data_IF_507369304426
#
_entry.id   IF_507369304426
#
_cell.length_a   1.000
_cell.length_b   1.000
_cell.length_c   1.000
_cell.angle_alpha   90.00
_cell.angle_beta   90.00
_cell.angle_gamma   90.00
#
_symmetry.space_group_name_H-M   'P 1'
#
loop_
_entity.id
_entity.type
_entity.pdbx_description
1 polymer ?
#
# COMPACT_ATOMS: atom_id res chain seq x y z
N UNK A 1 -61.33 -17.54 -17.64
CA UNK A 1 -62.19 -17.29 -16.21
C UNK A 1 -60.68 -17.15 -15.53
N UNK A 2 -60.51 -16.03 -14.91
CA UNK A 2 -59.14 -16.35 -13.17
C UNK A 2 -58.51 -17.36 -13.16
N UNK A 3 -56.89 -16.78 -12.18
CA UNK A 3 -56.44 -15.67 -12.11
C UNK A 3 -55.31 -16.62 -11.55
N UNK A 4 -54.08 -15.49 -11.66
CA UNK A 4 -52.80 -15.09 -10.65
C UNK A 4 -52.59 -15.83 -9.29
N UNK A 5 -51.26 -16.55 -8.95
CA UNK A 5 -50.83 -15.94 -7.70
C UNK A 5 -49.69 -17.39 -7.46
N UNK A 6 -48.66 -17.06 -7.30
CA UNK A 6 -47.78 -16.56 -6.29
C UNK A 6 -47.24 -16.99 -5.08
N UNK A 7 -46.19 -17.52 -4.92
CA UNK A 7 -45.42 -17.69 -3.74
C UNK A 7 -44.77 -18.90 -3.52
N UNK A 8 -43.75 -19.53 -2.87
CA UNK A 8 -42.49 -18.99 -2.08
C UNK A 8 -41.92 -19.84 -1.63
N UNK A 9 -40.58 -19.75 -1.82
CA UNK A 9 -39.36 -20.23 -0.71
C UNK A 9 -39.44 -21.52 -0.19
N UNK A 10 -38.05 -22.49 -0.93
CA UNK A 10 -37.29 -23.21 -0.87
C UNK A 10 -37.18 -22.82 1.40
N UNK A 11 -37.05 -23.81 2.05
CA UNK A 11 -37.06 -23.82 3.50
C UNK A 11 -35.05 -24.53 2.92
N UNK A 12 -34.58 -23.25 4.02
CA UNK A 12 -33.22 -23.67 4.06
C UNK A 12 -33.04 -25.15 4.27
N UNK A 13 -31.63 -25.77 3.88
CA UNK A 13 -30.67 -26.25 4.44
C UNK A 13 -29.28 -26.83 4.11
N UNK A 14 -28.24 -26.07 3.10
CA UNK A 14 -27.11 -26.92 2.51
C UNK A 14 -25.88 -25.20 2.89
N UNK A 15 -25.17 -25.47 3.75
CA UNK A 15 -23.83 -24.53 3.50
C UNK A 15 -23.66 -24.41 2.28
N UNK A 16 -23.61 -22.65 2.47
CA UNK A 16 -22.95 -21.57 1.55
C UNK A 16 -21.73 -20.86 2.07
N UNK A 17 -20.13 -21.18 1.61
CA UNK A 17 -19.35 -20.44 1.32
C UNK A 17 -19.26 -19.19 1.97
N UNK A 18 -18.79 -18.35 2.33
CA UNK A 18 -17.77 -17.63 2.49
C UNK A 18 -17.37 -16.82 1.35
N UNK A 19 -18.16 -15.86 0.87
CA UNK A 19 -18.38 -14.59 -0.05
C UNK A 19 -19.65 -13.41 -0.43
N UNK A 20 -19.94 -12.79 0.25
CA UNK A 20 -21.24 -11.93 0.57
C UNK A 20 -20.79 -10.34 1.30
N UNK A 21 -19.57 -10.34 1.09
CA UNK A 21 -19.14 -8.77 1.78
C UNK A 21 -19.26 -8.01 0.27
N UNK A 22 -19.17 -8.25 -1.00
CA UNK A 22 -18.87 -7.31 -1.77
C UNK A 22 -20.12 -6.95 -2.57
N UNK A 23 -21.03 -6.07 -2.25
CA UNK A 23 -21.94 -5.12 -2.90
C UNK A 23 -22.00 -3.85 -2.13
N UNK A 24 -21.12 -2.95 -2.35
CA UNK A 24 -21.75 -1.55 -2.21
C UNK A 24 -21.55 -0.48 -3.40
N UNK A 25 -22.98 -0.22 -3.80
CA UNK A 25 -21.84 0.97 -4.79
C UNK A 25 -21.44 2.17 -4.14
N UNK A 26 -20.38 2.53 -4.72
CA UNK A 26 -19.79 3.83 -4.55
C UNK A 26 -20.26 4.70 -5.62
N UNK A 27 -20.98 5.20 -5.93
CA UNK A 27 -21.36 6.53 -6.65
C UNK A 27 -20.32 7.50 -6.24
N UNK A 28 -18.81 7.88 -6.50
CA UNK A 28 -18.02 8.96 -6.42
C UNK A 28 -16.79 8.63 -7.18
N UNK A 29 -17.10 9.96 -8.00
CA UNK A 29 -15.73 9.87 -9.02
C UNK A 29 -14.70 10.49 -8.54
N UNK A 30 -13.80 9.44 -8.62
CA UNK A 30 -12.44 9.93 -8.08
C UNK A 30 -11.86 9.79 -6.79
N UNK A 31 -12.25 9.03 -6.21
CA UNK A 31 -11.40 8.55 -4.98
C UNK A 31 -10.62 6.98 -4.70
N UNK A 32 -9.73 6.76 -5.33
CA UNK A 32 -9.16 5.36 -6.15
C UNK A 32 -8.51 4.37 -5.07
N UNK A 33 -8.30 5.51 -3.53
CA UNK A 33 -7.69 5.00 -2.31
C UNK A 33 -8.85 5.55 -1.16
N UNK A 34 -8.95 4.88 -0.09
CA UNK A 34 -10.20 5.43 1.12
C UNK A 34 -9.12 6.25 1.21
N UNK A 35 -9.98 7.58 2.13
CA UNK A 35 -9.19 8.96 2.77
C UNK A 35 -7.99 8.42 3.19
N UNK A 36 -7.89 7.25 4.26
CA UNK A 36 -6.84 6.75 4.41
C UNK A 36 -5.18 6.28 4.01
N UNK A 37 -5.54 6.34 2.99
CA UNK A 37 -4.37 5.43 1.73
C UNK A 37 -4.20 6.39 0.97
N UNK A 38 -4.06 7.98 1.26
CA UNK A 38 -3.28 9.05 0.21
C UNK A 38 -2.40 9.48 0.17
N UNK A 39 -1.35 9.15 -0.67
CA UNK A 39 -0.01 9.50 -0.97
C UNK A 39 -0.17 11.09 -0.89
N UNK A 40 0.88 11.68 0.44
CA UNK A 40 0.55 13.16 0.39
C UNK A 40 2.17 13.32 -0.46
N UNK A 41 2.01 14.18 -1.63
CA UNK A 41 3.43 14.98 -2.34
C UNK A 41 3.67 16.45 -1.63
N UNK A 42 4.96 16.62 -1.79
CA UNK A 42 5.74 18.14 -1.23
C UNK A 42 6.26 19.02 -2.48
N UNK A 43 5.69 19.63 -3.49
CA UNK A 43 6.57 20.09 -4.40
C UNK A 43 7.82 21.04 -4.28
N UNK A 44 7.47 21.15 -2.89
CA UNK A 44 9.04 21.94 -2.27
C UNK A 44 10.22 21.28 -1.24
N UNK A 45 10.09 20.22 -2.10
CA UNK A 45 10.71 18.79 -1.51
C UNK A 45 12.16 18.95 -2.22
N UNK A 46 13.39 19.05 -1.60
CA UNK A 46 13.91 18.45 -2.75
C UNK A 46 14.32 17.03 -3.34
N UNK A 47 13.51 16.13 -2.67
CA UNK A 47 13.54 14.66 -3.25
C UNK A 47 12.22 14.81 -4.46
N UNK A 48 12.25 14.02 -5.62
CA UNK A 48 11.94 14.49 -6.56
C UNK A 48 10.34 13.78 -6.78
N UNK A 49 9.85 14.25 -7.20
CA UNK A 49 8.08 13.33 -6.74
C UNK A 49 7.91 11.87 -7.33
N UNK A 50 8.87 11.37 -7.96
CA UNK A 50 8.74 10.01 -8.63
C UNK A 50 9.18 8.87 -7.16
N UNK A 51 10.02 9.77 -6.84
CA UNK A 51 10.55 9.06 -5.28
C UNK A 51 9.46 9.74 -4.14
N UNK A 52 9.11 10.42 -3.93
CA UNK A 52 7.88 10.41 -3.17
C UNK A 52 6.70 9.66 -3.17
N UNK A 53 6.68 9.21 -4.61
CA UNK A 53 5.67 8.03 -4.60
C UNK A 53 5.74 6.84 -4.35
N UNK A 54 6.93 6.38 -4.82
CA UNK A 54 7.56 5.56 -3.95
C UNK A 54 7.69 5.24 -2.62
N UNK A 55 7.95 6.00 -1.95
CA UNK A 55 7.86 5.70 -0.59
C UNK A 55 6.77 6.43 0.20
N UNK A 56 5.46 6.78 -0.62
CA UNK A 56 4.03 6.83 -0.45
C UNK A 56 3.80 5.33 -0.36
N UNK A 57 3.78 4.88 -1.47
CA UNK A 57 3.38 3.46 -1.43
C UNK A 57 3.98 2.23 -0.76
N UNK A 58 5.49 2.42 -0.30
CA UNK A 58 5.96 1.49 0.32
C UNK A 58 5.68 1.99 1.98
N UNK A 59 5.12 3.04 2.04
CA UNK A 59 4.83 3.41 3.22
C UNK A 59 3.25 2.44 3.74
N UNK A 60 2.19 2.52 2.56
CA UNK A 60 1.40 1.97 2.75
C UNK A 60 1.41 0.16 2.41
N UNK A 61 1.98 -0.03 2.19
CA UNK A 61 2.10 -1.57 2.27
C UNK A 61 3.14 -2.02 3.32
N UNK A 62 4.14 -1.08 3.68
CA UNK A 62 4.52 -1.51 5.72
C UNK A 62 3.79 -1.26 6.52
N UNK A 63 3.03 -0.31 6.16
CA UNK A 63 1.57 0.19 7.92
C UNK A 63 0.55 -1.01 7.18
N UNK A 64 0.34 -1.98 6.16
CA UNK A 64 -0.22 -2.78 6.09
C UNK A 64 -1.78 -2.37 5.86
N UNK A 65 -1.78 -1.26 5.07
CA UNK A 65 -2.94 -0.58 4.80
C UNK A 65 -3.43 -1.09 3.53
N UNK A 66 -2.05 -1.90 2.63
CA UNK A 66 -2.15 -2.72 1.16
C UNK A 66 -1.77 -3.86 1.67
N UNK A 67 -2.68 -4.95 1.02
CA UNK A 67 -2.58 -6.19 1.33
C UNK A 67 -1.33 -7.20 -0.09
N UNK A 68 -0.80 -8.24 0.41
CA UNK A 68 -0.25 -8.34 -0.56
C UNK A 68 -1.37 -9.37 -1.42
N UNK A 69 -0.99 -9.33 -2.76
CA UNK A 69 -2.12 -9.45 -4.10
C UNK A 69 -3.07 -8.77 -4.07
N UNK A 70 -3.13 -7.54 -3.42
CA UNK A 70 -4.40 -6.32 -3.92
C UNK A 70 -3.98 -5.70 -5.01
N UNK A 71 -4.55 -5.58 -5.76
CA UNK A 71 -4.53 -4.53 -7.20
C UNK A 71 -4.29 -3.13 -6.92
N UNK A 72 -3.06 -2.64 -7.39
CA UNK A 72 -3.01 -0.92 -7.23
C UNK A 72 -3.46 0.25 -8.44
N UNK A 73 -3.86 0.86 -7.87
CA UNK A 73 -4.24 2.05 -8.69
C UNK A 73 -3.84 1.76 -10.12
N UNK A 74 -4.19 2.15 -11.53
CA UNK A 74 -3.62 1.98 -12.67
C UNK A 74 -2.67 3.46 -12.73
N UNK A 75 -1.53 3.70 -13.51
CA UNK A 75 -0.77 4.50 -13.40
C UNK A 75 -1.62 5.88 -13.82
N UNK A 76 -2.51 5.81 -14.60
CA UNK A 76 -3.31 6.58 -15.62
C UNK A 76 -4.42 7.57 -14.63
N UNK A 77 -5.05 6.46 -13.48
CA UNK A 77 -5.83 6.79 -12.86
C UNK A 77 -5.15 7.83 -11.23
N UNK A 78 -3.74 7.15 -11.06
CA UNK A 78 -3.18 7.73 -9.53
C UNK A 78 -2.84 9.46 -10.61
N UNK A 79 -2.47 9.31 -11.54
CA UNK A 79 -1.62 10.52 -12.42
C UNK A 79 -3.10 11.43 -12.34
N UNK A 80 -3.88 11.20 -12.59
CA UNK A 80 -4.99 12.34 -12.45
C UNK A 80 -5.50 12.10 -10.63
N UNK A 81 -5.04 11.76 -9.98
CA UNK A 81 -5.92 11.66 -8.74
C UNK A 81 -4.23 12.52 -7.82
N UNK A 82 -3.38 12.28 -8.51
CA UNK A 82 -2.31 13.37 -7.52
C UNK A 82 -2.26 14.33 -8.41
N UNK A 83 -2.79 14.63 -9.61
CA UNK A 83 -2.45 15.97 -11.14
C UNK A 83 -1.02 15.90 -11.51
N UNK A 84 -0.38 15.04 -11.79
CA UNK A 84 1.44 14.78 -12.29
C UNK A 84 1.75 14.12 -13.20
N UNK A 85 2.35 13.98 -14.17
CA UNK A 85 2.16 13.16 -15.37
C UNK A 85 2.81 11.70 -14.85
N UNK A 86 1.57 10.93 -15.88
CA UNK A 86 1.45 9.49 -16.15
C UNK A 86 3.21 9.26 -16.09
N UNK A 87 3.78 10.02 -16.68
CA UNK A 87 5.39 8.92 -16.94
C UNK A 87 6.09 9.01 -15.37
N UNK A 88 5.54 9.95 -14.62
CA UNK A 88 6.81 9.98 -13.81
C UNK A 88 6.14 9.16 -12.66
N UNK A 89 4.39 8.14 -12.31
CA UNK A 89 3.81 7.80 -11.68
C UNK A 89 4.76 6.31 -12.63
N UNK A 90 4.56 6.10 -14.19
CA UNK A 90 5.50 4.56 -14.54
C UNK A 90 6.82 4.44 -13.91
N UNK A 91 7.51 5.96 -14.09
CA UNK A 91 8.87 5.97 -13.08
C UNK A 91 8.71 4.98 -11.64
N UNK A 92 7.73 5.49 -10.85
CA UNK A 92 7.94 5.25 -9.47
C UNK A 92 7.79 3.79 -9.56
N UNK A 93 6.65 3.45 -10.52
CA UNK A 93 5.59 2.13 -10.32
C UNK A 93 6.84 0.77 -10.67
N UNK A 94 7.34 1.32 -12.15
CA UNK A 94 8.67 0.64 -12.12
C UNK A 94 9.96 0.57 -11.25
N UNK A 95 10.22 1.11 -10.65
CA UNK A 95 11.15 1.22 -9.28
C UNK A 95 10.72 0.26 -8.24
N UNK A 96 9.24 0.40 -7.72
CA UNK A 96 8.84 -0.24 -7.04
C UNK A 96 8.38 -1.55 -7.80
N UNK A 97 7.92 -2.54 -9.15
CA UNK A 97 8.47 -3.61 -9.60
C UNK A 97 9.85 -4.07 -9.07
N UNK A 98 10.68 -3.65 -9.64
CA UNK A 98 12.26 -3.52 -9.61
C UNK A 98 13.01 -4.02 -8.29
N UNK A 99 12.18 -3.15 -7.51
CA UNK A 99 12.54 -3.41 -5.82
C UNK A 99 11.41 -4.53 -5.30
N UNK A 100 10.52 -5.19 -5.90
CA UNK A 100 10.09 -6.09 -5.68
C UNK A 100 8.79 -5.86 -4.74
N UNK A 101 7.92 -4.70 -4.75
CA UNK A 101 7.29 -4.31 -3.86
C UNK A 101 5.82 -4.38 -4.80
N UNK A 102 5.90 -4.63 -5.95
CA UNK A 102 4.94 -4.92 -7.23
C UNK A 102 5.23 -6.06 -7.86
N UNK A 103 4.12 -6.24 -8.51
CA UNK A 103 4.65 -6.99 -10.07
C UNK A 103 3.00 -6.66 -10.93
N UNK A 104 3.81 -7.04 -11.85
CA UNK A 104 2.38 -7.24 -12.80
C UNK A 104 2.34 -8.28 -13.55
N UNK A 105 0.82 -8.12 -13.26
CA UNK A 105 0.21 -9.56 -14.43
C UNK A 105 -0.41 -9.18 -15.64
N UNK A 106 0.07 -9.34 -16.34
CA UNK A 106 -0.64 -9.27 -18.02
C UNK A 106 -1.64 -9.56 -18.28
N UNK A 107 -2.07 -7.89 -18.64
CA UNK A 107 -3.54 -7.60 -19.47
C UNK A 107 -4.38 -7.45 -17.79
N UNK A 108 -4.37 -7.49 -16.70
CA UNK A 108 -4.55 -7.46 -15.50
C UNK A 108 -4.57 -6.26 -14.54
N UNK A 109 -2.98 -5.89 -15.11
CA UNK A 109 -2.70 -4.72 -13.54
C UNK A 109 -1.47 -4.55 -12.92
N UNK A 110 -1.39 -3.86 -11.93
CA UNK A 110 -0.05 -4.27 -10.88
C UNK A 110 -0.16 -4.50 -9.83
N UNK A 111 0.38 -5.35 -8.94
CA UNK A 111 -0.31 -5.83 -7.69
C UNK A 111 0.83 -5.70 -6.51
N UNK A 112 0.41 -6.01 -5.31
CA UNK A 112 1.55 -5.88 -4.33
C UNK A 112 2.26 -7.18 -4.42
N UNK A 113 3.32 -7.13 -3.90
CA UNK A 113 4.13 -8.54 -4.06
C UNK A 113 3.82 -9.21 -2.96
N UNK A 114 4.09 -10.43 -2.12
CA UNK A 114 3.79 -11.24 -1.27
C UNK A 114 5.09 -11.08 -0.43
N UNK A 115 6.62 -10.91 -1.05
CA UNK A 115 7.80 -10.53 -0.25
C UNK A 115 7.81 -9.04 0.01
N UNK A 116 6.62 -8.24 0.22
CA UNK A 116 6.84 -6.96 0.68
C UNK A 116 7.08 -6.60 2.51
N UNK A 117 6.07 -7.98 3.31
CA UNK A 117 6.53 -8.19 4.27
C UNK A 117 8.33 -8.86 4.76
N UNK A 118 8.24 -9.63 3.39
CA UNK A 118 9.61 -10.06 3.88
C UNK A 118 10.93 -8.64 3.97
N UNK A 119 10.43 -7.82 2.97
CA UNK A 119 11.68 -6.44 2.58
C UNK A 119 11.40 -5.66 3.65
N UNK A 120 10.10 -6.02 4.35
CA UNK A 120 10.03 -5.09 5.68
C UNK A 120 10.60 -5.40 6.68
N UNK A 121 10.85 -6.83 7.10
CA UNK A 121 11.69 -7.35 8.24
C UNK A 121 12.96 -7.14 7.73
N UNK A 122 13.60 -7.29 6.53
CA UNK A 122 15.25 -7.25 6.56
C UNK A 122 15.54 -6.12 6.21
N UNK A 123 14.42 -4.67 5.97
CA UNK A 123 15.07 -3.13 6.62
C UNK A 123 14.68 -3.60 7.66
N UNK A 124 14.27 -3.30 8.55
CA UNK A 124 13.95 -3.20 9.82
C UNK A 124 15.01 -3.88 10.98
N UNK A 125 15.85 -5.23 10.22
CA UNK A 125 16.94 -5.75 10.90
C UNK A 125 18.49 -5.05 10.13
N UNK A 126 17.99 -4.77 8.73
CA UNK A 126 19.53 -3.22 8.66
C UNK A 126 19.72 -2.16 9.83
N UNK A 127 18.33 -1.46 9.91
CA UNK A 127 17.77 -0.39 10.77
C UNK A 127 18.50 -0.90 12.21
N UNK A 128 17.70 -1.71 12.47
CA UNK A 128 18.69 -2.78 14.01
C UNK A 128 20.13 -2.43 14.22
N UNK A 129 20.44 -3.30 12.86
CA UNK A 129 22.37 -3.41 12.88
C UNK A 129 23.00 -2.31 13.06
N UNK A 130 22.51 -1.04 12.05
CA UNK A 130 23.13 0.30 11.91
C UNK A 130 23.26 0.89 12.89
N UNK A 131 21.85 0.87 13.91
CA UNK A 131 21.42 1.26 15.22
C UNK A 131 22.29 0.64 16.32
N UNK A 132 22.24 -0.39 16.35
CA UNK A 132 23.50 -1.26 17.14
C UNK A 132 24.93 -0.39 17.49
N UNK A 133 25.45 -0.92 16.26
CA UNK A 133 26.63 -0.05 15.90
C UNK A 133 26.77 1.78 16.01
N UNK A 134 26.12 2.32 15.98
CA UNK A 134 26.03 3.43 16.71
C UNK A 134 25.87 3.94 17.75
N UNK A 135 25.13 3.08 18.72
CA UNK A 135 24.80 3.21 20.05
C UNK A 135 26.08 2.23 21.07
N UNK A 136 26.29 1.47 20.10
CA UNK A 136 27.51 0.81 20.53
C UNK A 136 29.13 1.94 20.74
N UNK A 137 28.95 2.21 19.74
CA UNK A 137 30.53 4.08 19.85
C UNK A 137 29.48 5.02 20.54
N UNK A 138 28.45 5.34 20.65
CA UNK A 138 27.86 6.53 21.95
C UNK A 138 28.30 6.12 23.03
N UNK A 139 28.37 4.37 23.06
CA UNK A 139 28.42 3.85 24.45
C UNK A 139 29.74 4.36 24.71
N UNK A 140 30.72 3.71 24.24
CA UNK A 140 32.02 3.60 24.19
C UNK A 140 32.75 5.40 24.29
N UNK A 141 32.12 6.24 23.52
CA UNK A 141 31.93 7.47 24.14
C UNK A 141 31.69 8.24 25.52
N UNK A 142 31.16 7.55 25.75
CA UNK A 142 30.56 8.03 27.20
C UNK A 142 29.27 8.58 27.61
N UNK A 143 28.38 8.36 26.42
CA UNK A 143 26.92 8.69 25.97
C UNK A 143 26.45 7.87 27.26
N UNK A 144 25.30 8.79 28.05
CA UNK A 144 24.59 7.99 28.53
C UNK A 144 23.35 7.69 27.79
N UNK A 145 22.41 6.85 28.20
CA UNK A 145 21.07 6.31 27.21
C UNK A 145 20.26 7.85 27.33
N UNK A 146 20.02 8.52 27.67
CA UNK A 146 19.34 9.79 27.85
C UNK A 146 19.40 10.87 27.15
N UNK A 147 20.84 11.00 26.78
CA UNK A 147 21.29 11.82 25.44
C UNK A 147 21.47 11.10 24.38
N UNK A 148 21.06 9.46 23.95
CA UNK A 148 21.24 9.19 23.26
C UNK A 148 19.82 9.44 22.85
N UNK A 149 18.61 9.09 23.35
CA UNK A 149 17.23 8.93 23.21
C UNK A 149 17.02 10.93 22.50
N UNK A 150 17.34 11.52 23.40
CA UNK A 150 17.34 13.42 22.99
C UNK A 150 17.29 13.08 21.33
N UNK A 151 18.25 12.49 20.92
CA UNK A 151 18.68 12.99 19.25
C UNK A 151 18.05 12.60 18.35
N UNK A 152 16.96 11.40 19.01
CA UNK A 152 15.89 10.93 18.12
C UNK A 152 14.75 11.37 18.49
#
# INVERSE_FOLDING_TARGET
MWRCARGSILSDIRKSNMNRAFRMRATSRYSVWRRDMRIKLDENSAEPIYMQIVNGVKTLVMTAKMHPHEQIVSVRALARELHINPNTVQKAYALLKKEGILYSKAGLGDYVADNAAAIKEMKKQQIIEMFTEATKEARAAGMWIDEIFTIV
#
